data_IF_905295391532
#
_entry.id   IF_905295391532
#
_cell.length_a   1.000
_cell.length_b   1.000
_cell.length_c   1.000
_cell.angle_alpha   90.00
_cell.angle_beta   90.00
_cell.angle_gamma   90.00
#
_symmetry.space_group_name_H-M   'P 1'
#
loop_
_entity.id
_entity.type
_entity.pdbx_description
1 polymer ?
#
# COMPACT_ATOMS: atom_id res chain seq x y z
N UNK A 1 -7.92 3.23 -1.27
CA UNK A 1 -8.66 2.90 -0.26
C UNK A 1 -9.87 2.89 0.28
N UNK A 2 -10.49 4.37 0.18
CA UNK A 2 -11.99 4.17 0.08
C UNK A 2 -13.23 2.67 -0.38
N UNK A 3 -13.09 2.55 -1.99
CA UNK A 3 -13.57 1.73 -2.03
C UNK A 3 -13.59 0.01 -1.50
N UNK A 4 -11.80 -0.38 -1.35
CA UNK A 4 -11.87 -1.62 -0.32
C UNK A 4 -12.36 -1.81 0.95
N UNK A 5 -12.53 -0.84 1.44
CA UNK A 5 -13.07 -0.04 2.97
C UNK A 5 -14.67 -0.57 2.38
N UNK A 6 -15.10 0.23 1.70
CA UNK A 6 -16.69 -0.14 1.46
C UNK A 6 -17.31 -1.49 1.08
N UNK A 7 -16.56 -1.77 0.48
CA UNK A 7 -16.47 -3.52 0.02
C UNK A 7 -15.69 -4.79 1.27
N UNK A 8 -15.55 -3.99 2.09
CA UNK A 8 -15.18 -4.90 3.44
C UNK A 8 -13.71 -5.52 2.67
N UNK A 9 -13.38 -5.03 1.78
CA UNK A 9 -12.08 -6.25 0.86
C UNK A 9 -10.90 -6.38 2.26
N UNK A 10 -10.33 -7.49 1.97
CA UNK A 10 -8.80 -7.78 2.97
C UNK A 10 -7.66 -6.94 2.06
N UNK A 11 -6.92 -6.11 3.18
CA UNK A 11 -6.04 -5.73 2.64
C UNK A 11 -5.06 -6.24 3.12
N UNK A 12 -3.61 -7.23 2.63
CA UNK A 12 -2.81 -7.43 2.89
C UNK A 12 -1.59 -6.35 3.16
N UNK A 13 -1.27 -5.44 2.93
CA UNK A 13 -0.64 -3.98 3.41
C UNK A 13 -0.49 -3.23 1.59
N UNK A 14 0.28 -2.26 1.96
CA UNK A 14 0.73 -0.93 0.78
C UNK A 14 2.15 -1.29 0.56
N UNK A 15 2.58 -1.13 -0.98
CA UNK A 15 3.67 -1.01 -1.44
C UNK A 15 4.36 -0.16 -1.59
N UNK A 16 5.71 0.35 -1.64
CA UNK A 16 5.86 1.79 -2.72
C UNK A 16 6.37 1.18 -3.77
N UNK A 17 5.84 1.17 -5.00
CA UNK A 17 6.10 1.25 -6.54
C UNK A 17 7.24 1.93 -6.93
N UNK A 18 8.25 1.36 -7.88
CA UNK A 18 9.12 2.47 -8.37
C UNK A 18 9.86 3.78 -7.85
N UNK A 19 10.17 3.36 -6.43
CA UNK A 19 10.96 3.50 -5.38
C UNK A 19 12.34 3.23 -5.35
N UNK A 20 13.16 4.28 -5.86
CA UNK A 20 14.30 4.58 -5.95
C UNK A 20 14.84 4.24 -7.42
N UNK A 21 15.94 4.59 -8.38
CA UNK A 21 16.54 4.13 -9.39
C UNK A 21 17.77 4.31 -9.20
N UNK A 22 18.75 3.02 -9.74
CA UNK A 22 19.69 3.20 -9.41
C UNK A 22 20.62 3.02 -10.98
N UNK A 23 21.04 4.33 -11.01
CA UNK A 23 21.82 4.37 -12.27
C UNK A 23 23.02 3.69 -12.78
N UNK A 24 22.42 2.92 -14.18
CA UNK A 24 23.56 1.78 -14.56
C UNK A 24 24.61 2.50 -14.72
N UNK A 25 24.96 3.80 -15.12
CA UNK A 25 26.47 4.34 -15.63
C UNK A 25 26.99 4.56 -14.23
N UNK A 26 26.42 5.63 -13.00
CA UNK A 26 27.42 5.89 -12.11
C UNK A 26 26.94 5.02 -10.67
N UNK A 27 26.38 4.34 -11.09
CA UNK A 27 25.54 3.40 -9.44
C UNK A 27 24.80 4.16 -8.46
N UNK A 28 24.60 5.53 -8.75
CA UNK A 28 24.27 6.37 -7.77
C UNK A 28 22.56 6.07 -7.81
N UNK A 29 22.29 5.62 -6.51
CA UNK A 29 20.56 5.98 -6.44
C UNK A 29 20.19 6.98 -5.87
N UNK A 30 18.91 7.70 -7.27
CA UNK A 30 18.39 8.76 -7.16
C UNK A 30 16.45 8.16 -6.99
N UNK A 31 15.98 9.25 -6.32
CA UNK A 31 14.05 8.83 -6.59
C UNK A 31 14.06 9.89 -8.08
N UNK A 32 13.08 9.35 -8.48
CA UNK A 32 12.94 9.91 -10.02
C UNK A 32 11.34 10.08 -10.06
N UNK A 33 10.69 10.42 -8.74
CA UNK A 33 9.36 11.15 -8.60
C UNK A 33 9.52 12.04 -7.56
N UNK A 34 8.52 12.83 -7.31
CA UNK A 34 8.52 14.00 -6.18
C UNK A 34 8.34 13.43 -4.65
N UNK A 35 7.67 12.19 -4.27
CA UNK A 35 7.32 11.58 -4.00
C UNK A 35 8.21 10.56 -2.85
N UNK A 36 8.46 10.20 -1.64
CA UNK A 36 9.23 9.12 -1.36
C UNK A 36 9.13 8.44 -0.79
N UNK A 37 9.49 6.87 -0.31
CA UNK A 37 9.08 5.88 -0.06
C UNK A 37 8.37 6.14 1.84
N UNK A 38 8.94 7.03 1.95
CA UNK A 38 8.52 7.15 3.07
C UNK A 38 7.23 7.97 3.74
N UNK A 39 6.62 9.14 2.60
CA UNK A 39 5.32 9.32 2.55
C UNK A 39 4.19 8.50 2.12
N UNK A 40 4.49 7.29 1.72
CA UNK A 40 3.40 5.91 1.34
C UNK A 40 4.01 5.22 2.94
N UNK A 41 4.98 4.87 3.82
CA UNK A 41 5.06 4.48 4.87
C UNK A 41 4.06 5.16 5.94
N UNK A 42 4.17 6.88 6.27
CA UNK A 42 3.46 7.24 6.49
C UNK A 42 1.52 7.45 6.53
N UNK A 43 1.48 7.12 5.39
CA UNK A 43 0.37 6.92 4.67
C UNK A 43 -0.45 5.62 5.48
N UNK A 44 0.67 4.43 5.27
CA UNK A 44 0.06 3.19 5.58
C UNK A 44 -0.19 3.01 7.08
N UNK A 45 0.61 4.13 7.87
CA UNK A 45 0.55 4.09 9.48
C UNK A 45 -0.81 4.72 9.79
N UNK A 46 -0.79 6.03 9.18
CA UNK A 46 -2.54 6.78 9.34
C UNK A 46 -3.24 5.99 9.03
N UNK A 47 -3.69 4.69 8.05
CA UNK A 47 -4.71 4.36 7.73
C UNK A 47 -4.62 2.86 8.25
N UNK A 48 -3.93 2.58 9.40
CA UNK A 48 -3.64 1.44 9.77
C UNK A 48 -3.65 0.02 9.14
N UNK A 49 -3.23 0.52 8.01
CA UNK A 49 -2.54 -1.07 7.24
C UNK A 49 -1.26 -0.66 7.10
N UNK A 50 -0.78 -1.92 6.82
CA UNK A 50 0.98 -2.65 7.03
C UNK A 50 1.68 -2.05 5.93
N UNK A 51 2.59 -1.40 6.16
CA UNK A 51 3.44 -0.68 4.77
C UNK A 51 4.78 -2.06 4.80
N UNK A 52 4.74 -2.78 3.25
CA UNK A 52 5.41 -4.01 3.37
C UNK A 52 6.43 -4.02 2.34
N UNK A 53 6.96 -2.39 2.45
CA UNK A 53 8.16 -2.03 1.34
C UNK A 53 8.03 -1.92 0.07
N UNK A 54 9.05 -1.43 -0.75
CA UNK A 54 9.30 -0.97 -1.66
C UNK A 54 9.92 -1.43 -2.72
N UNK A 55 9.43 -1.54 -4.21
CA UNK A 55 9.97 -2.22 -4.99
C UNK A 55 10.39 -0.62 -5.85
N UNK A 56 11.63 -1.24 -6.19
CA UNK A 56 12.77 -0.29 -7.45
C UNK A 56 12.53 0.15 -8.78
N UNK A 57 12.56 0.70 -9.29
CA UNK A 57 13.27 0.84 -10.52
C UNK A 57 13.73 0.16 -11.17
N UNK A 58 14.06 -0.94 -11.75
CA UNK A 58 15.13 -1.59 -11.92
C UNK A 58 14.67 -2.76 -12.67
N UNK A 59 15.91 -4.19 -12.92
CA UNK A 59 15.63 -4.77 -13.18
C UNK A 59 14.68 -5.88 -13.05
N UNK A 60 14.54 -7.05 -13.68
CA UNK A 60 13.95 -8.17 -12.94
C UNK A 60 14.55 -8.61 -11.95
N UNK A 61 15.90 -9.25 -11.89
CA UNK A 61 16.70 -9.35 -10.86
C UNK A 61 16.89 -8.42 -9.47
N UNK A 62 16.39 -7.08 -9.34
CA UNK A 62 16.77 -6.16 -8.64
C UNK A 62 15.47 -6.50 -7.74
N UNK A 63 14.57 -6.26 -8.37
CA UNK A 63 13.05 -6.63 -7.94
C UNK A 63 13.13 -7.51 -7.13
N UNK A 64 13.10 -8.53 -7.76
CA UNK A 64 13.39 -9.90 -6.97
C UNK A 64 13.19 -10.30 -5.56
N UNK A 65 14.16 -9.64 -5.24
CA UNK A 65 14.82 -9.73 -3.96
C UNK A 65 13.81 -8.88 -3.02
N UNK A 66 13.28 -7.82 -3.40
CA UNK A 66 12.28 -6.52 -2.80
C UNK A 66 10.82 -7.69 -2.59
N UNK A 67 10.32 -7.97 -3.74
CA UNK A 67 9.43 -8.84 -4.24
C UNK A 67 9.50 -9.96 -3.04
N UNK A 68 10.51 -10.66 -2.75
CA UNK A 68 10.19 -11.53 -1.87
C UNK A 68 10.22 -11.49 -0.16
N UNK A 69 10.82 -10.37 0.17
CA UNK A 69 10.56 -9.92 1.51
C UNK A 69 8.96 -9.31 1.44
N UNK A 70 8.58 -8.91 0.32
CA UNK A 70 6.66 -8.54 0.39
C UNK A 70 6.01 -9.63 0.63
N UNK A 71 6.69 -10.95 -0.33
CA UNK A 71 5.68 -11.67 0.17
C UNK A 71 5.78 -12.48 1.53
N UNK A 72 6.97 -12.72 1.68
CA UNK A 72 7.31 -13.04 3.36
C UNK A 72 6.58 -12.41 3.67
N UNK A 73 6.05 -10.90 3.90
CA UNK A 73 5.61 -9.96 4.78
C UNK A 73 4.24 -10.37 4.50
N UNK A 74 3.54 -10.89 3.60
CA UNK A 74 2.15 -11.34 3.56
C UNK A 74 1.79 -12.42 3.98
N UNK A 75 2.42 -12.99 3.86
CA UNK A 75 2.22 -14.85 4.56
C UNK A 75 2.45 -14.85 5.87
N UNK A 76 3.32 -13.95 6.71
CA UNK A 76 3.69 -14.00 7.82
C UNK A 76 2.16 -13.44 8.60
N UNK A 77 1.43 -12.40 7.82
CA UNK A 77 0.28 -11.86 8.46
C UNK A 77 -1.09 -12.06 8.32
N UNK A 78 -2.05 -11.85 9.04
CA UNK A 78 -3.04 -11.88 8.44
C UNK A 78 -3.71 -10.43 7.43
N UNK A 79 -4.43 -10.43 6.30
CA UNK A 79 -4.43 -8.99 6.35
C UNK A 79 -5.92 -8.16 7.33
N UNK A 80 -5.91 -7.14 6.67
CA UNK A 80 -6.65 -6.23 7.55
C UNK A 80 -7.86 -5.85 6.91
N UNK A 81 -8.73 -5.85 7.69
CA UNK A 81 -10.04 -4.64 7.05
C UNK A 81 -10.06 -3.43 7.48
N UNK A 82 -10.36 -2.29 7.40
CA UNK A 82 -10.48 -1.00 7.30
C UNK A 82 -12.14 -0.95 7.63
N UNK A 83 -12.25 0.04 8.66
CA UNK A 83 -13.80 0.13 9.14
C UNK A 83 -14.36 1.17 8.22
N UNK A 84 -15.77 0.86 8.06
CA UNK A 84 -16.38 1.46 7.39
C UNK A 84 -17.21 3.20 8.01
N UNK A 85 -16.22 3.93 6.96
CA UNK A 85 -16.95 5.30 7.22
C UNK A 85 -18.68 5.37 7.63
N UNK A 86 -18.63 5.78 8.80
CA UNK A 86 -20.13 6.47 8.91
C UNK A 86 -20.70 7.13 8.26
N UNK A 87 -21.53 7.00 7.19
CA UNK A 87 -22.10 7.61 6.14
C UNK A 87 -22.43 8.93 6.66
N UNK A 88 -22.87 9.83 5.77
CA UNK A 88 -23.61 10.88 6.14
C UNK A 88 -25.61 10.48 5.96
N UNK A 89 -26.02 11.30 7.06
CA UNK A 89 -27.39 10.89 7.69
C UNK A 89 -28.18 10.60 6.66
N UNK A 90 -28.38 10.41 5.65
CA UNK A 90 -29.02 10.74 4.41
C UNK A 90 -28.46 8.91 4.31
N UNK A 91 -27.44 8.61 4.03
CA UNK A 91 -26.61 7.28 3.68
C UNK A 91 -27.09 6.21 4.75
N UNK A 92 -26.81 6.99 5.88
CA UNK A 92 -27.48 5.98 6.98
C UNK A 92 -28.37 5.67 7.23
N UNK A 93 -29.43 6.27 6.62
CA UNK A 93 -31.40 6.39 6.36
C UNK A 93 -31.11 5.29 5.40
N UNK A 94 -30.59 5.55 4.33
CA UNK A 94 -30.88 4.68 3.36
C UNK A 94 -30.53 3.25 3.88
N UNK A 95 -29.48 2.75 4.51
CA UNK A 95 -28.92 1.79 4.76
C UNK A 95 -29.77 0.75 5.86
N UNK A 96 -30.71 1.83 6.51
CA UNK A 96 -31.36 1.11 7.80
C UNK A 96 -32.90 0.72 7.16
N UNK A 97 -33.42 1.86 5.72
CA UNK A 97 -34.63 1.29 5.22
C UNK A 97 -34.19 0.29 4.06
N UNK A 98 -33.45 -0.01 3.39
CA UNK A 98 -32.86 -0.62 2.39
C UNK A 98 -32.67 -2.36 2.54
N UNK A 99 -32.11 -2.73 3.53
CA UNK A 99 -31.61 -3.68 4.90
C UNK A 99 -32.98 -4.12 5.51
#
# INVERSE_FOLDING_TARGET
LNVLREAETPIAGIIANMAGYRCPHCGQVSNLFDRTPSDIQTLAEELHVRYLGQVPFAGPEERKQALQEILNGILRNPPVRLDKKKGGMTRWLLDKVLK
#
